data_IF_534918949055
#
_entry.id   IF_534918949055
#
_cell.length_a   1.000
_cell.length_b   1.000
_cell.length_c   1.000
_cell.angle_alpha   90.00
_cell.angle_beta   90.00
_cell.angle_gamma   90.00
#
_symmetry.space_group_name_H-M   'P 1'
#
loop_
_entity.id
_entity.type
_entity.pdbx_description
1 polymer ?
#
# COMPACT_ATOMS: atom_id res chain seq x y z
N UNK A 1 -48.87 -10.53 -51.22
CA UNK A 1 -47.96 -11.69 -50.88
C UNK A 1 -46.77 -11.00 -50.33
N UNK A 2 -46.61 -10.35 -48.94
CA UNK A 2 -45.29 -9.37 -48.49
C UNK A 2 -44.27 -10.64 -47.69
N UNK A 3 -43.00 -10.49 -48.54
CA UNK A 3 -42.26 -11.20 -48.11
C UNK A 3 -41.25 -10.92 -46.97
N UNK A 4 -41.47 -11.39 -45.43
CA UNK A 4 -40.60 -10.59 -44.47
C UNK A 4 -39.06 -10.85 -44.36
N UNK A 5 -38.33 -10.28 -44.81
CA UNK A 5 -36.82 -10.63 -44.71
C UNK A 5 -36.17 -10.42 -43.51
N UNK A 6 -36.22 -11.88 -42.69
CA UNK A 6 -35.52 -11.94 -41.80
C UNK A 6 -33.93 -11.56 -41.36
N UNK A 7 -33.59 -10.74 -40.70
CA UNK A 7 -32.27 -9.72 -40.97
C UNK A 7 -31.44 -10.81 -39.48
N UNK A 8 -31.00 -11.66 -39.90
CA UNK A 8 -29.61 -12.75 -38.41
C UNK A 8 -28.99 -11.34 -38.22
N UNK A 9 -28.98 -10.80 -36.99
CA UNK A 9 -27.61 -9.80 -36.13
C UNK A 9 -26.88 -10.69 -35.40
N UNK A 10 -25.70 -11.15 -36.27
CA UNK A 10 -24.70 -11.92 -35.40
C UNK A 10 -23.91 -10.99 -34.74
N UNK A 11 -24.00 -11.25 -33.24
CA UNK A 11 -23.55 -10.79 -32.15
C UNK A 11 -22.29 -11.02 -32.10
N UNK A 12 -21.02 -11.21 -32.85
CA UNK A 12 -19.51 -11.49 -32.16
C UNK A 12 -19.56 -11.22 -30.63
N UNK A 13 -19.17 -11.78 -30.02
CA UNK A 13 -18.73 -11.72 -28.85
C UNK A 13 -17.44 -11.56 -29.05
N UNK A 14 -16.92 -10.45 -29.09
CA UNK A 14 -15.00 -10.51 -28.38
C UNK A 14 -14.69 -11.02 -27.19
N UNK A 15 -14.25 -11.80 -26.84
CA UNK A 15 -13.52 -12.44 -25.86
C UNK A 15 -12.36 -11.38 -25.94
N UNK A 16 -12.25 -10.74 -24.69
CA UNK A 16 -10.87 -9.77 -24.41
C UNK A 16 -10.32 -11.24 -23.98
N UNK A 17 -8.86 -11.61 -24.48
CA UNK A 17 -8.04 -11.78 -23.45
C UNK A 17 -7.51 -11.36 -22.30
N UNK A 18 -8.24 -11.70 -21.20
CA UNK A 18 -7.40 -11.10 -19.88
C UNK A 18 -6.37 -11.90 -19.87
N UNK A 19 -5.07 -10.89 -20.27
CA UNK A 19 -3.71 -11.16 -20.11
C UNK A 19 -3.18 -11.17 -18.73
N UNK A 20 -2.81 -11.95 -17.35
CA UNK A 20 -3.12 -11.88 -16.13
C UNK A 20 -1.57 -11.64 -16.57
N UNK A 21 -1.32 -10.24 -15.55
CA UNK A 21 -0.35 -9.83 -15.64
C UNK A 21 1.09 -10.65 -14.92
N UNK A 22 1.72 -11.24 -15.62
CA UNK A 22 3.12 -11.76 -14.69
C UNK A 22 3.88 -11.07 -14.15
N UNK A 23 3.87 -10.41 -13.23
CA UNK A 23 4.75 -10.01 -12.26
C UNK A 23 5.42 -10.54 -12.04
N UNK A 24 6.60 -10.61 -12.52
CA UNK A 24 8.25 -11.02 -12.36
C UNK A 24 8.36 -10.08 -11.38
N UNK A 25 8.16 -10.51 -9.71
CA UNK A 25 8.34 -9.48 -8.77
C UNK A 25 10.40 -9.90 -8.29
N UNK A 26 11.19 -9.10 -8.17
CA UNK A 26 12.70 -9.87 -7.56
C UNK A 26 12.37 -10.44 -6.75
N UNK A 27 13.54 -11.50 -6.49
CA UNK A 27 13.63 -12.00 -5.25
C UNK A 27 14.27 -11.28 -4.11
N UNK A 28 14.10 -11.64 -2.84
CA UNK A 28 14.42 -10.69 -1.72
C UNK A 28 15.72 -10.43 -1.70
N UNK A 29 16.85 -10.81 -2.21
CA UNK A 29 17.91 -10.02 -1.67
C UNK A 29 18.27 -9.46 -2.97
N UNK A 30 17.43 -9.41 -3.49
CA UNK A 30 17.60 -8.16 -4.94
C UNK A 30 16.80 -7.09 -4.29
N UNK A 31 15.24 -7.53 -3.94
CA UNK A 31 15.15 -6.27 -3.63
C UNK A 31 15.74 -5.40 -2.35
N UNK A 32 16.84 -6.38 -1.48
CA UNK A 32 17.12 -5.65 -0.48
C UNK A 32 18.50 -4.66 -0.95
N UNK A 33 19.46 -5.22 -2.23
CA UNK A 33 20.04 -4.72 -2.98
C UNK A 33 19.70 -3.51 -3.17
N UNK A 34 18.45 -3.44 -3.81
CA UNK A 34 17.62 -2.28 -4.63
C UNK A 34 17.21 -1.19 -3.36
N UNK A 35 16.97 -1.37 -2.41
CA UNK A 35 16.33 -0.41 -1.11
C UNK A 35 17.85 -0.20 -0.75
N UNK A 36 18.61 -0.79 -0.64
CA UNK A 36 20.26 -0.16 -0.57
C UNK A 36 21.00 0.93 -1.29
N UNK A 37 20.29 1.27 -2.21
CA UNK A 37 20.74 2.04 -3.53
C UNK A 37 20.01 3.42 -3.36
N UNK A 38 19.08 3.31 -2.55
CA UNK A 38 17.99 4.72 -2.62
C UNK A 38 16.76 4.70 -3.61
N UNK A 39 16.32 5.59 -3.45
CA UNK A 39 15.52 6.47 -4.14
C UNK A 39 13.73 5.41 -4.66
N UNK A 40 14.20 4.76 -3.55
CA UNK A 40 12.44 3.84 -3.97
C UNK A 40 11.60 4.66 -3.20
N UNK A 41 10.44 4.09 -3.06
CA UNK A 41 9.06 4.05 -2.40
C UNK A 41 8.99 2.46 -1.53
N UNK A 42 8.98 2.47 0.04
CA UNK A 42 8.49 1.36 0.53
C UNK A 42 7.01 1.51 1.52
N UNK A 43 6.01 0.63 0.55
CA UNK A 43 4.94 1.24 1.47
C UNK A 43 4.77 -0.13 2.10
N UNK A 44 4.44 0.14 3.43
CA UNK A 44 4.23 -0.87 4.47
C UNK A 44 2.54 -0.57 5.00
N UNK A 45 1.62 -1.54 4.81
CA UNK A 45 0.94 -1.72 5.44
C UNK A 45 0.79 -1.93 6.99
N UNK A 46 0.19 -0.93 7.90
CA UNK A 46 0.68 -1.15 9.34
C UNK A 46 0.59 -2.25 10.04
N UNK A 47 0.96 -2.84 10.60
CA UNK A 47 1.43 -3.91 11.79
C UNK A 47 0.16 -4.25 12.06
N UNK A 48 0.39 -5.73 12.69
CA UNK A 48 -1.17 -6.50 13.00
C UNK A 48 -1.64 -5.39 14.10
N UNK A 49 -3.34 -6.08 14.17
CA UNK A 49 -3.92 -5.53 15.01
C UNK A 49 -4.39 -6.08 15.75
N UNK A 50 -5.16 -5.89 16.82
CA UNK A 50 -5.91 -6.50 17.32
C UNK A 50 -7.59 -6.79 16.71
N UNK A 51 -8.09 -8.14 17.19
CA UNK A 51 -9.08 -8.71 15.66
C UNK A 51 -10.66 -8.69 16.67
N UNK A 52 -10.54 -8.48 17.59
CA UNK A 52 -12.02 -8.36 18.62
C UNK A 52 -12.91 -7.35 18.27
N UNK A 53 -12.60 -6.25 18.00
CA UNK A 53 -12.86 -5.01 17.50
C UNK A 53 -12.48 -4.21 15.88
N UNK A 54 -13.56 -3.75 15.27
CA UNK A 54 -12.96 -2.89 14.30
C UNK A 54 -13.44 -1.17 14.76
N UNK A 55 -12.58 -0.67 13.48
CA UNK A 55 -12.56 1.21 13.90
C UNK A 55 -13.99 1.43 13.82
N UNK A 56 -14.87 2.32 15.06
CA UNK A 56 -16.19 3.19 14.76
C UNK A 56 -15.74 3.72 13.35
N UNK A 57 -17.11 3.21 12.76
CA UNK A 57 -17.62 3.94 11.41
C UNK A 57 -17.20 5.42 11.06
N UNK A 58 -17.40 6.71 12.34
CA UNK A 58 -16.52 7.76 12.36
C UNK A 58 -15.35 7.63 12.83
N UNK A 59 -14.52 6.71 13.00
CA UNK A 59 -13.38 7.18 13.72
C UNK A 59 -12.37 8.29 13.95
N UNK A 60 -12.43 9.06 14.91
CA UNK A 60 -11.62 9.89 15.29
C UNK A 60 -9.68 9.72 15.27
N UNK A 61 -9.55 10.65 14.20
CA UNK A 61 -8.00 10.67 14.28
C UNK A 61 -7.07 10.82 15.27
N UNK A 62 -7.51 11.94 16.35
CA UNK A 62 -7.26 12.35 17.27
C UNK A 62 -7.09 11.46 18.30
N UNK A 63 -8.56 10.54 18.66
CA UNK A 63 -8.83 9.74 19.55
C UNK A 63 -8.64 8.02 18.86
N UNK A 64 -7.55 7.55 19.63
CA UNK A 64 -7.32 6.00 19.99
C UNK A 64 -8.45 5.03 20.35
N UNK A 65 -9.26 5.67 20.86
CA UNK A 65 -10.51 4.61 21.64
C UNK A 65 -11.18 4.07 20.39
N UNK A 66 -11.45 5.14 19.25
CA UNK A 66 -12.02 5.04 17.66
C UNK A 66 -11.72 4.27 17.29
N UNK A 67 -11.05 3.82 17.18
CA UNK A 67 -9.97 2.90 16.54
C UNK A 67 -9.21 1.72 17.10
N UNK A 68 -9.06 0.96 16.25
CA UNK A 68 -8.37 -0.37 16.49
C UNK A 68 -7.03 -0.42 16.12
N UNK A 69 -6.65 -0.68 17.59
CA UNK A 69 -5.52 -0.59 17.95
C UNK A 69 -3.86 -1.22 17.52
N UNK A 70 -2.74 -1.20 17.58
CA UNK A 70 -2.13 -2.93 17.12
C UNK A 70 -1.97 -3.42 18.30
N UNK A 71 -1.89 -4.62 17.97
CA UNK A 71 -1.61 -5.95 18.73
C UNK A 71 -0.17 -5.66 19.44
N UNK A 72 -0.26 -6.43 20.38
CA UNK A 72 1.11 -7.41 21.18
C UNK A 72 2.00 -7.89 19.85
N UNK A 73 1.39 -8.75 18.96
CA UNK A 73 2.10 -9.12 17.35
C UNK A 73 2.53 -8.00 16.82
N UNK A 74 1.58 -7.24 16.52
CA UNK A 74 1.93 -6.16 15.87
C UNK A 74 3.07 -4.71 16.07
N UNK A 75 3.25 -4.64 17.56
CA UNK A 75 4.38 -3.88 18.37
C UNK A 75 5.41 -4.78 18.29
N UNK A 76 5.95 -6.09 17.89
CA UNK A 76 6.63 -6.63 17.74
C UNK A 76 7.50 -6.93 16.48
N UNK A 77 6.15 -7.15 15.75
CA UNK A 77 6.20 -6.81 14.18
C UNK A 77 7.17 -5.29 13.98
N UNK A 78 6.76 -4.11 13.95
CA UNK A 78 6.88 -3.40 13.67
C UNK A 78 8.74 -2.81 14.46
N UNK A 79 8.70 -3.55 15.60
CA UNK A 79 10.05 -3.44 15.81
C UNK A 79 11.29 -4.32 15.15
N UNK A 80 10.87 -5.29 14.95
CA UNK A 80 11.67 -6.13 13.92
C UNK A 80 11.71 -5.51 13.05
N UNK A 81 10.57 -4.94 11.95
CA UNK A 81 11.16 -4.45 10.94
C UNK A 81 12.30 -3.32 10.97
N UNK A 82 11.58 -2.45 11.76
CA UNK A 82 12.92 -1.60 12.24
C UNK A 82 14.07 -2.31 12.12
N UNK A 83 14.79 -3.16 13.00
CA UNK A 83 15.91 -3.84 13.51
C UNK A 83 16.37 -4.35 12.06
N UNK A 84 15.28 -5.14 10.79
CA UNK A 84 15.94 -5.45 10.06
C UNK A 84 16.66 -4.26 8.93
N UNK A 85 15.50 -3.03 8.80
CA UNK A 85 15.95 -2.24 7.58
C UNK A 85 17.42 -1.19 8.74
N UNK A 86 17.88 -1.11 9.62
CA UNK A 86 18.75 -0.88 10.18
C UNK A 86 20.33 -2.20 9.84
N UNK A 87 19.76 -3.22 10.33
CA UNK A 87 20.69 -4.12 9.68
C UNK A 87 21.21 -4.52 8.74
N UNK A 88 20.41 -4.09 7.55
CA UNK A 88 20.44 -4.30 5.68
C UNK A 88 20.98 -2.86 5.49
N UNK A 89 21.41 -2.03 6.15
CA UNK A 89 21.85 -0.67 5.98
C UNK A 89 20.69 -0.05 4.72
N UNK A 90 19.82 -0.16 5.12
CA UNK A 90 18.96 0.07 3.75
C UNK A 90 18.68 2.08 4.40
N UNK A 91 18.71 2.85 3.46
CA UNK A 91 18.71 4.06 4.03
C UNK A 91 17.45 4.99 3.46
N UNK A 92 16.99 5.46 5.09
CA UNK A 92 15.71 5.98 5.02
C UNK A 92 15.99 7.17 4.78
N UNK A 93 14.96 8.00 4.32
CA UNK A 93 15.55 9.93 3.95
C UNK A 93 14.37 10.63 4.58
N UNK A 94 12.96 9.73 4.50
CA UNK A 94 11.50 10.38 5.44
C UNK A 94 10.94 9.17 5.48
N UNK A 95 9.78 9.14 6.97
CA UNK A 95 8.88 8.42 6.99
C UNK A 95 7.56 9.49 7.30
N UNK A 96 6.51 8.96 6.07
CA UNK A 96 5.23 9.26 6.09
C UNK A 96 4.26 8.09 6.47
N UNK A 97 2.72 8.57 7.45
CA UNK A 97 2.37 8.15 7.93
C UNK A 97 0.32 8.22 7.69
N UNK A 98 0.01 7.48 7.65
CA UNK A 98 -1.72 7.85 7.89
C UNK A 98 -1.95 8.31 9.44
N UNK A 99 -2.60 9.33 9.46
CA UNK A 99 -3.12 9.54 10.58
C UNK A 99 -3.72 8.82 11.83
N UNK A 100 -3.84 7.71 11.25
CA UNK A 100 -4.49 6.87 12.43
C UNK A 100 -3.66 6.13 13.06
N UNK A 101 -4.40 5.78 14.33
CA UNK A 101 -3.04 5.29 15.46
C UNK A 101 -2.28 4.30 14.91
N UNK A 102 -2.59 3.42 14.21
CA UNK A 102 -1.97 2.03 14.00
C UNK A 102 -0.79 2.22 13.07
N UNK A 103 -1.23 3.06 12.28
CA UNK A 103 -0.52 3.42 11.27
C UNK A 103 0.77 4.07 12.12
N UNK A 104 0.98 5.43 12.73
CA UNK A 104 1.67 6.41 13.36
C UNK A 104 2.49 5.40 14.16
N UNK A 105 2.16 4.43 14.95
CA UNK A 105 2.29 3.74 16.00
C UNK A 105 3.37 2.66 15.16
N UNK A 106 3.46 2.51 14.01
CA UNK A 106 4.16 1.19 13.40
C UNK A 106 5.15 2.20 12.77
N UNK A 107 4.85 3.04 12.23
CA UNK A 107 6.36 3.98 11.75
C UNK A 107 7.19 4.25 12.73
N UNK A 108 6.05 4.41 14.11
CA UNK A 108 7.30 5.25 14.80
C UNK A 108 8.28 3.90 15.84
N UNK A 109 7.45 2.66 16.19
CA UNK A 109 8.44 1.81 16.58
C UNK A 109 9.07 1.22 15.48
N UNK A 110 9.15 1.51 14.42
CA UNK A 110 10.32 1.02 13.28
C UNK A 110 11.21 1.95 12.69
N UNK A 111 10.69 3.01 12.86
CA UNK A 111 11.80 3.89 11.96
C UNK A 111 12.32 4.98 13.23
N UNK A 112 11.68 5.33 14.54
CA UNK A 112 11.90 6.55 15.56
C UNK A 112 11.19 8.05 14.92
N UNK A 113 11.11 8.05 13.71
CA UNK A 113 10.47 9.65 12.87
C UNK A 113 9.12 8.98 11.95
N UNK A 114 8.66 10.13 12.28
CA UNK A 114 7.43 10.23 11.13
C UNK A 114 6.92 11.11 10.76
N UNK A 115 5.86 11.77 10.02
CA UNK A 115 5.06 12.76 9.94
C UNK A 115 3.79 12.34 9.31
N UNK A 116 2.77 12.88 9.56
CA UNK A 116 1.14 12.22 9.62
C UNK A 116 1.04 12.78 8.32
N UNK A 117 0.24 12.26 7.73
CA UNK A 117 -0.58 12.91 6.24
C UNK A 117 -2.03 12.16 6.23
N UNK A 118 -2.87 13.18 5.94
CA UNK A 118 -4.23 12.61 5.73
C UNK A 118 -4.44 11.78 4.09
N UNK A 119 -3.53 12.13 3.62
CA UNK A 119 -3.49 11.82 2.15
C UNK A 119 -3.64 9.95 1.94
N UNK A 120 -3.08 9.58 3.38
CA UNK A 120 -3.12 7.91 3.54
C UNK A 120 -3.90 7.02 4.19
N UNK A 121 -5.09 8.47 4.67
CA UNK A 121 -6.33 7.51 5.56
C UNK A 121 -6.55 7.20 4.13
N UNK A 122 -7.43 5.95 4.87
CA UNK A 122 -8.64 5.40 4.28
C UNK A 122 -9.83 5.92 4.10
N UNK A 123 -11.05 5.99 3.54
CA UNK A 123 -12.03 6.82 3.86
C UNK A 123 -13.13 6.05 4.86
N UNK A 124 -13.81 6.68 5.47
CA UNK A 124 -14.76 5.65 6.45
C UNK A 124 -15.98 5.14 5.53
N UNK A 125 -16.15 3.84 5.66
CA UNK A 125 -16.92 2.94 4.71
C UNK A 125 -16.55 1.56 4.87
N UNK A 126 -17.68 0.80 4.93
CA UNK A 126 -17.62 -0.82 5.10
C UNK A 126 -16.88 -1.25 3.87
N UNK A 127 -17.98 -0.46 2.72
CA UNK A 127 -17.99 -0.83 1.00
C UNK A 127 -17.81 -0.09 0.57
N UNK A 128 -16.26 0.40 -0.46
CA UNK A 128 -16.01 1.44 -0.99
C UNK A 128 -16.67 1.51 -2.43
N UNK A 129 -17.45 2.67 -2.70
CA UNK A 129 -17.07 3.46 -4.03
C UNK A 129 -16.23 3.36 -4.91
N UNK A 130 -16.46 3.30 -6.45
CA UNK A 130 -16.03 3.76 -7.24
C UNK A 130 -15.10 4.87 -6.98
N UNK A 131 -15.88 6.34 -6.50
CA UNK A 131 -15.52 7.31 -6.86
C UNK A 131 -14.47 7.58 -5.00
N UNK A 132 -15.10 6.81 -4.22
CA UNK A 132 -14.19 6.66 -2.73
C UNK A 132 -12.83 6.34 -3.66
N UNK A 133 -12.37 5.10 -4.15
CA UNK A 133 -11.60 4.42 -4.55
C UNK A 133 -10.44 5.43 -5.48
N UNK A 134 -11.04 6.63 -6.45
CA UNK A 134 -10.67 7.16 -7.20
C UNK A 134 -9.64 8.44 -6.54
N UNK A 135 -10.57 8.40 -5.07
CA UNK A 135 -10.31 9.77 -4.20
C UNK A 135 -8.81 9.19 -3.58
N UNK A 136 -8.75 7.93 -3.00
CA UNK A 136 -8.14 7.17 -2.45
C UNK A 136 -6.68 6.88 -3.78
N UNK A 137 -6.61 6.80 -4.17
CA UNK A 137 -5.69 6.44 -5.63
C UNK A 137 -5.18 8.04 -5.74
N UNK A 138 -6.34 8.98 -5.91
CA UNK A 138 -5.55 10.55 -6.48
C UNK A 138 -4.73 10.64 -5.43
N UNK A 139 -4.83 10.65 -3.84
CA UNK A 139 -4.10 10.99 -2.89
C UNK A 139 -2.56 10.09 -2.96
N UNK A 140 -2.93 8.80 -3.18
CA UNK A 140 -1.52 8.05 -3.24
C UNK A 140 -0.25 8.27 -4.09
N UNK A 141 -1.16 7.96 -5.46
CA UNK A 141 -0.54 7.70 -6.57
C UNK A 141 0.72 8.89 -6.77
N UNK A 142 0.72 10.07 -6.37
CA UNK A 142 2.08 11.02 -6.67
C UNK A 142 2.75 10.15 -5.49
N UNK A 143 2.85 10.47 -4.56
CA UNK A 143 3.71 9.57 -4.08
C UNK A 143 4.29 8.57 -4.45
N UNK A 144 3.78 7.42 -4.79
CA UNK A 144 4.20 6.18 -5.52
C UNK A 144 4.61 6.49 -6.98
N UNK A 145 4.67 7.69 -7.65
CA UNK A 145 5.10 8.00 -8.51
C UNK A 145 6.05 8.72 -9.21
N UNK A 146 6.48 10.01 -8.01
CA UNK A 146 7.08 11.19 -8.11
C UNK A 146 8.25 10.41 -7.47
N UNK A 147 9.51 11.03 -8.63
CA UNK A 147 11.22 10.09 -8.35
C UNK A 147 11.52 10.88 -7.25
N UNK A 148 12.14 10.37 -6.13
CA UNK A 148 13.15 10.31 -4.66
C UNK A 148 14.36 11.19 -5.20
N UNK A 149 15.03 11.82 -4.67
CA UNK A 149 16.61 11.04 -4.59
C UNK A 149 17.09 10.40 -3.51
N UNK A 150 18.34 9.86 -4.39
CA UNK A 150 18.65 8.40 -4.42
C UNK A 150 19.54 8.55 -2.81
N UNK A 151 19.48 9.88 -2.09
CA UNK A 151 19.78 9.67 -0.52
C UNK A 151 19.36 9.12 0.32
N UNK A 152 18.02 8.35 0.21
CA UNK A 152 17.55 7.18 0.75
C UNK A 152 16.08 6.98 0.42
N UNK A 153 15.30 5.90 0.76
CA UNK A 153 13.81 5.82 0.44
C UNK A 153 12.91 6.51 1.02
N UNK A 154 12.13 6.98 0.57
CA UNK A 154 10.62 7.14 1.25
C UNK A 154 9.79 6.36 1.89
N UNK A 155 9.86 5.90 2.86
CA UNK A 155 8.71 5.09 3.87
C UNK A 155 7.01 5.62 3.63
N UNK A 156 5.98 4.83 3.57
CA UNK A 156 4.94 5.04 3.83
C UNK A 156 4.31 3.72 4.64
N UNK A 157 4.19 4.16 5.94
CA UNK A 157 2.96 3.26 6.43
C UNK A 157 1.22 3.61 6.39
N UNK A 158 0.74 2.79 6.21
CA UNK A 158 -0.76 2.96 6.09
C UNK A 158 -1.21 2.20 5.86
N UNK A 159 -2.39 2.07 5.12
CA UNK A 159 -3.45 0.56 4.78
C UNK A 159 -3.65 -0.11 4.22
N UNK A 160 -4.69 -0.88 3.66
CA UNK A 160 -4.87 -1.85 2.39
C UNK A 160 -5.56 -1.06 1.63
N UNK A 161 -6.38 -0.03 1.82
CA UNK A 161 -7.36 0.22 0.83
C UNK A 161 -6.82 1.42 0.22
N UNK A 162 -5.64 2.32 0.56
CA UNK A 162 -5.54 3.68 -0.28
C UNK A 162 -4.21 2.83 -1.11
N UNK A 163 -3.78 1.89 -0.75
CA UNK A 163 -2.55 0.98 -2.07
C UNK A 163 -3.69 -0.18 -2.70
N UNK A 164 -4.31 -0.16 -2.51
CA UNK A 164 -5.58 -1.58 -3.59
C UNK A 164 -5.99 -0.08 -4.62
N UNK A 165 -6.45 0.78 -4.29
CA UNK A 165 -7.26 1.80 -4.93
C UNK A 165 -5.74 2.21 -6.03
N UNK A 166 -4.53 2.53 -5.55
CA UNK A 166 -4.12 2.63 -6.55
C UNK A 166 -3.26 2.06 -7.07
N UNK A 167 -3.05 0.43 -6.88
CA UNK A 167 -2.48 -0.78 -8.04
C UNK A 167 -3.25 -1.41 -8.14
N UNK A 168 -3.99 -2.29 -7.25
CA UNK A 168 -4.98 -3.29 -7.54
C UNK A 168 -4.54 -4.10 -7.08
N UNK A 169 -3.59 -3.87 -6.12
CA UNK A 169 -3.42 -4.72 -5.13
C UNK A 169 -3.60 -4.89 -3.54
N UNK A 170 -4.64 -5.70 -2.80
CA UNK A 170 -4.82 -5.60 -1.58
C UNK A 170 -3.61 -6.49 -1.02
N UNK A 171 -2.81 -5.42 0.01
CA UNK A 171 -1.85 -6.01 0.21
C UNK A 171 -1.99 -6.67 2.20
N UNK A 172 -1.60 -8.09 1.97
CA UNK A 172 -1.55 -8.91 3.01
C UNK A 172 -0.72 -9.70 3.01
N UNK A 173 0.22 -10.38 4.35
CA UNK A 173 -0.37 -9.56 5.91
C UNK A 173 -0.06 -8.39 5.89
N UNK A 174 -0.62 -7.96 7.21
CA UNK A 174 -0.68 -6.99 7.95
C UNK A 174 0.93 -6.94 8.20
N UNK A 175 1.79 -5.60 8.10
CA UNK A 175 2.82 -5.45 8.33
C UNK A 175 4.06 -5.72 7.25
N UNK A 176 3.21 -6.42 5.58
CA UNK A 176 3.50 -6.46 4.51
C UNK A 176 4.77 -5.06 4.34
N UNK A 177 5.64 -5.13 3.20
CA UNK A 177 6.33 -4.31 2.38
C UNK A 177 6.27 -4.13 1.06
N UNK A 178 5.55 -3.30 0.06
CA UNK A 178 5.94 -3.54 -0.95
C UNK A 178 6.92 -2.34 -1.42
N UNK A 179 7.85 -2.67 -1.90
CA UNK A 179 8.85 -1.94 -2.80
C UNK A 179 8.54 -1.86 -4.36
N UNK A 180 8.31 -0.22 -4.51
CA UNK A 180 7.81 0.61 -5.66
C UNK A 180 9.05 1.63 -6.02
N UNK A 181 9.21 0.89 -7.72
CA UNK A 181 10.07 2.25 -8.16
C UNK A 181 9.35 3.11 -8.88
N UNK A 182 9.93 4.63 -8.46
CA UNK A 182 9.08 6.07 -9.19
C UNK A 182 9.69 5.80 -10.52
N UNK A 183 8.97 6.15 -11.18
CA UNK A 183 9.07 6.32 -12.84
C UNK A 183 9.11 7.60 -13.37
N UNK A 184 7.91 8.62 -12.11
CA UNK A 184 8.03 10.47 -13.26
C UNK A 184 5.80 10.05 -13.96
N UNK A 185 5.93 11.25 -13.86
CA UNK A 185 4.74 11.59 -14.93
C UNK A 185 3.46 10.48 -14.30
N UNK A 186 3.40 9.77 -13.14
CA UNK A 186 2.23 9.23 -12.66
C UNK A 186 2.29 8.02 -12.60
N UNK A 187 3.57 7.24 -13.24
CA UNK A 187 4.11 5.96 -13.78
C UNK A 187 4.66 5.48 -12.60
N UNK A 188 4.65 4.53 -12.17
CA UNK A 188 5.31 3.44 -10.98
C UNK A 188 5.71 1.86 -11.71
N UNK A 189 6.56 1.60 -11.03
CA UNK A 189 6.73 -0.18 -10.90
C UNK A 189 6.74 -0.97 -9.68
N UNK A 190 6.48 -1.96 -9.32
CA UNK A 190 6.36 -2.44 -8.29
C UNK A 190 7.07 -4.13 -8.50
N UNK A 191 8.01 -3.50 -7.67
CA UNK A 191 9.72 -4.86 -7.87
C UNK A 191 9.22 -6.01 -6.96
N UNK A 192 8.51 -6.08 -6.10
CA UNK A 192 8.19 -7.40 -4.82
C UNK A 192 7.90 -6.76 -3.98
N UNK A 193 7.60 -7.49 -2.37
CA UNK A 193 7.16 -7.63 -1.50
C UNK A 193 8.25 -8.35 -0.29
N UNK A 194 8.38 -7.92 0.49
CA UNK A 194 8.84 -8.48 1.56
C UNK A 194 7.62 -8.59 3.15
N UNK A 195 7.28 -9.56 2.95
CA UNK A 195 6.19 -10.15 4.62
C UNK A 195 7.29 -9.58 5.90
N UNK A 196 6.17 -9.91 6.96
CA UNK A 196 7.02 -9.06 7.85
C UNK A 196 7.83 -9.94 8.81
N UNK A 197 7.64 -11.94 8.26
CA UNK A 197 8.19 -12.48 8.64
C UNK A 197 9.85 -12.83 8.17
N UNK A 198 9.89 -12.00 7.16
CA UNK A 198 10.55 -12.28 5.93
C UNK A 198 11.73 -11.53 6.40
N UNK A 199 11.83 -10.34 7.43
CA UNK A 199 12.61 -9.70 7.80
C UNK A 199 14.18 -9.89 7.86
#
# INVERSE_FOLDING_TARGET
MRKISLLFVLSIIILSPVLGRVTNYLAKDELIKKMQSGGLVLYFRQASTEKDYADQVTADVNDGSTQRVLSEKGWKEAVHIGRAIKFHNIPVSQVLSSEYFRAWQTAWLAFEKYEKKSDFNFLPHEDFTQEQMAVMKKRLLPYLSQKHGKKGNLVIVAHDDPFEAATGIYPEPMGICYVVQPLGSGKFRILGFISPEDW
#
